data_IF_862079674706
#
_entry.id   IF_862079674706
#
_cell.length_a   1.000
_cell.length_b   1.000
_cell.length_c   1.000
_cell.angle_alpha   90.00
_cell.angle_beta   90.00
_cell.angle_gamma   90.00
#
_symmetry.space_group_name_H-M   'P 1'
#
loop_
_entity.id
_entity.type
_entity.pdbx_description
1 polymer ?
2 non-polymer ?
3 non-polymer ?
4 non-polymer ?
5 water ?
#
# COMPACT_ATOMS: atom_id res chain seq x y z
N UNK A 1 23.70 8.37 -5.67
CA UNK A 1 23.81 9.39 -4.61
C UNK A 1 22.95 9.36 -3.37
N UNK A 2 22.74 10.52 -2.73
CA UNK A 2 21.99 10.63 -1.49
C UNK A 2 20.58 10.08 -1.57
N UNK A 3 19.92 10.30 -2.70
CA UNK A 3 18.52 9.86 -2.80
C UNK A 3 18.39 8.36 -2.78
N UNK A 4 19.47 7.63 -3.09
CA UNK A 4 19.41 6.19 -3.02
C UNK A 4 19.27 5.68 -1.57
N UNK A 5 19.50 6.55 -0.59
CA UNK A 5 19.35 6.21 0.84
C UNK A 5 17.93 6.42 1.31
N UNK A 6 17.10 7.03 0.50
CA UNK A 6 15.71 7.24 0.92
C UNK A 6 14.99 5.90 0.96
N UNK A 7 14.03 5.76 1.87
CA UNK A 7 13.31 4.50 1.98
C UNK A 7 11.98 4.73 2.66
N UNK A 8 11.08 3.78 2.43
CA UNK A 8 9.77 3.74 3.09
C UNK A 8 9.54 2.35 3.63
N UNK A 9 8.87 2.27 4.76
CA UNK A 9 8.28 1.04 5.29
C UNK A 9 6.84 1.05 4.78
N UNK A 10 6.52 0.17 3.86
CA UNK A 10 5.30 0.33 3.11
C UNK A 10 4.44 -0.95 3.17
N UNK A 11 3.14 -0.73 3.10
CA UNK A 11 2.12 -1.77 3.19
C UNK A 11 1.17 -1.55 2.02
N UNK A 12 0.74 -2.63 1.36
CA UNK A 12 -0.17 -2.47 0.25
C UNK A 12 -1.20 -3.59 0.19
N UNK A 13 -2.24 -3.28 -0.59
CA UNK A 13 -3.20 -4.23 -1.08
C UNK A 13 -3.04 -4.24 -2.60
N UNK A 14 -2.74 -5.41 -3.18
CA UNK A 14 -2.58 -5.55 -4.63
C UNK A 14 -3.69 -6.44 -5.17
N UNK A 15 -4.40 -5.95 -6.17
CA UNK A 15 -5.35 -6.78 -6.90
C UNK A 15 -5.17 -6.57 -8.38
N UNK A 16 -5.10 -7.65 -9.15
CA UNK A 16 -5.00 -7.57 -10.59
C UNK A 16 -6.20 -6.79 -11.18
N UNK A 17 -7.40 -7.07 -10.71
CA UNK A 17 -8.58 -6.52 -11.31
C UNK A 17 -9.07 -5.28 -10.56
N UNK A 18 -9.51 -4.31 -11.37
CA UNK A 18 -9.99 -3.07 -10.83
C UNK A 18 -11.23 -3.25 -9.97
N UNK A 19 -12.14 -4.13 -10.37
CA UNK A 19 -13.33 -4.28 -9.54
C UNK A 19 -13.00 -4.73 -8.14
N UNK A 20 -12.03 -5.62 -8.01
CA UNK A 20 -11.63 -6.16 -6.71
C UNK A 20 -10.89 -5.11 -5.88
N UNK A 21 -10.00 -4.31 -6.50
CA UNK A 21 -9.35 -3.29 -5.69
C UNK A 21 -10.38 -2.27 -5.18
N UNK A 22 -11.45 -2.04 -5.95
CA UNK A 22 -12.51 -1.13 -5.55
C UNK A 22 -13.26 -1.70 -4.35
N UNK A 23 -13.47 -3.03 -4.32
CA UNK A 23 -14.07 -3.68 -3.15
C UNK A 23 -13.19 -3.46 -1.92
N UNK A 24 -11.88 -3.61 -2.08
CA UNK A 24 -10.96 -3.38 -0.99
C UNK A 24 -11.03 -1.92 -0.49
N UNK A 25 -11.09 -0.98 -1.45
CA UNK A 25 -11.19 0.42 -1.09
C UNK A 25 -12.47 0.67 -0.28
N UNK A 26 -13.57 0.05 -0.68
CA UNK A 26 -14.81 0.23 0.06
C UNK A 26 -14.65 -0.27 1.49
N UNK A 27 -13.95 -1.39 1.72
CA UNK A 27 -13.75 -1.85 3.05
C UNK A 27 -12.91 -0.88 3.88
N UNK A 28 -11.85 -0.32 3.29
CA UNK A 28 -11.08 0.71 4.00
C UNK A 28 -11.98 1.89 4.37
N UNK A 29 -12.81 2.33 3.45
CA UNK A 29 -13.66 3.51 3.71
C UNK A 29 -14.78 3.23 4.70
N UNK A 30 -15.06 1.95 4.97
CA UNK A 30 -15.98 1.55 6.04
C UNK A 30 -15.33 1.48 7.39
N UNK A 31 -14.00 1.60 7.45
CA UNK A 31 -13.27 1.57 8.67
C UNK A 31 -12.46 0.34 8.92
N UNK A 32 -12.39 -0.61 8.01
CA UNK A 32 -11.63 -1.83 8.26
C UNK A 32 -10.13 -1.51 8.30
N UNK A 33 -9.43 -2.10 9.25
CA UNK A 33 -8.00 -1.87 9.38
C UNK A 33 -7.29 -2.39 8.16
N UNK A 34 -6.20 -1.69 7.77
CA UNK A 34 -5.55 -1.96 6.51
C UNK A 34 -5.05 -3.40 6.41
N UNK A 35 -4.47 -3.91 7.51
CA UNK A 35 -3.95 -5.27 7.46
C UNK A 35 -5.05 -6.30 7.21
N UNK A 36 -6.24 -6.05 7.76
CA UNK A 36 -7.37 -6.94 7.59
C UNK A 36 -7.92 -6.87 6.16
N UNK A 37 -7.90 -5.68 5.56
CA UNK A 37 -8.26 -5.54 4.14
C UNK A 37 -7.27 -6.31 3.28
N UNK A 38 -5.97 -6.15 3.58
CA UNK A 38 -4.96 -6.86 2.83
C UNK A 38 -5.12 -8.38 2.95
N UNK A 39 -5.40 -8.87 4.17
CA UNK A 39 -5.62 -10.30 4.32
C UNK A 39 -6.78 -10.78 3.45
N UNK A 40 -7.85 -9.99 3.37
CA UNK A 40 -9.03 -10.37 2.60
C UNK A 40 -8.79 -10.32 1.08
N UNK A 41 -8.08 -9.29 0.60
CA UNK A 41 -8.05 -8.99 -0.83
C UNK A 41 -6.69 -9.06 -1.47
N UNK A 42 -5.59 -8.81 -0.74
CA UNK A 42 -4.34 -8.65 -1.43
C UNK A 42 -3.86 -9.97 -2.05
N UNK A 43 -3.26 -9.85 -3.22
CA UNK A 43 -2.64 -10.94 -3.94
C UNK A 43 -1.13 -10.96 -3.70
N UNK A 44 -0.63 -10.12 -2.83
CA UNK A 44 0.77 -10.05 -2.46
C UNK A 44 0.86 -9.68 -0.99
N UNK A 45 1.72 -10.40 -0.26
CA UNK A 45 1.94 -10.16 1.15
C UNK A 45 0.67 -10.32 1.99
N UNK A 46 -0.31 -11.09 1.53
CA UNK A 46 -1.53 -11.23 2.29
C UNK A 46 -1.30 -11.79 3.68
N UNK A 47 -0.39 -12.77 3.79
CA UNK A 47 -0.16 -13.39 5.10
C UNK A 47 0.63 -12.48 6.04
N UNK A 48 1.16 -11.37 5.54
CA UNK A 48 1.83 -10.35 6.29
C UNK A 48 0.96 -9.08 6.39
N UNK A 49 -0.34 -9.17 6.14
CA UNK A 49 -1.18 -7.99 6.24
C UNK A 49 -0.82 -6.91 5.24
N UNK A 50 -0.24 -7.30 4.11
CA UNK A 50 0.17 -6.37 3.08
C UNK A 50 1.55 -5.77 3.30
N UNK A 51 2.22 -6.08 4.40
CA UNK A 51 3.46 -5.41 4.74
C UNK A 51 4.59 -5.87 3.79
N UNK A 52 5.17 -4.92 3.07
CA UNK A 52 6.33 -5.12 2.25
C UNK A 52 7.61 -4.87 3.03
N UNK A 53 7.51 -4.30 4.21
CA UNK A 53 8.66 -3.89 4.96
C UNK A 53 9.34 -2.67 4.33
N UNK A 54 10.59 -2.47 4.73
CA UNK A 54 11.39 -1.36 4.22
C UNK A 54 11.81 -1.58 2.78
N UNK A 55 11.63 -0.57 1.96
CA UNK A 55 11.96 -0.57 0.55
C UNK A 55 12.75 0.70 0.24
N UNK A 56 13.94 0.56 -0.32
CA UNK A 56 14.77 1.70 -0.68
C UNK A 56 14.38 2.26 -2.02
N UNK A 57 14.71 3.55 -2.23
CA UNK A 57 14.47 4.15 -3.53
C UNK A 57 15.20 3.38 -4.61
N UNK A 58 14.49 3.09 -5.67
CA UNK A 58 14.97 2.30 -6.79
C UNK A 58 14.46 0.87 -6.78
N UNK A 59 13.97 0.41 -5.64
CA UNK A 59 13.59 -0.97 -5.50
C UNK A 59 12.15 -1.23 -5.84
N UNK A 60 11.33 -0.19 -5.95
CA UNK A 60 9.91 -0.30 -6.20
C UNK A 60 9.61 0.07 -7.64
N UNK A 61 8.59 -0.59 -8.19
CA UNK A 61 8.14 -0.28 -9.53
C UNK A 61 7.70 1.20 -9.58
N UNK A 62 7.91 1.85 -10.69
CA UNK A 62 7.84 3.29 -10.78
C UNK A 62 6.60 3.97 -10.21
N UNK A 63 5.41 3.58 -10.67
CA UNK A 63 4.24 4.32 -10.18
C UNK A 63 4.00 4.11 -8.70
N UNK A 64 4.37 2.92 -8.23
CA UNK A 64 4.29 2.61 -6.80
C UNK A 64 5.24 3.52 -6.01
N UNK A 65 6.47 3.61 -6.48
CA UNK A 65 7.49 4.39 -5.79
C UNK A 65 7.08 5.85 -5.67
N UNK A 66 6.61 6.42 -6.77
CA UNK A 66 6.20 7.83 -6.74
C UNK A 66 5.05 8.04 -5.77
N UNK A 67 4.11 7.12 -5.75
CA UNK A 67 2.97 7.22 -4.85
C UNK A 67 3.42 7.08 -3.40
N UNK A 68 4.34 6.14 -3.13
CA UNK A 68 4.74 5.85 -1.77
C UNK A 68 5.52 7.00 -1.14
N UNK A 69 6.47 7.59 -1.88
CA UNK A 69 7.23 8.69 -1.30
C UNK A 69 6.39 9.96 -1.15
N UNK A 70 5.23 10.01 -1.80
CA UNK A 70 4.28 11.10 -1.65
C UNK A 70 3.40 10.97 -0.42
N UNK A 71 3.40 9.81 0.26
CA UNK A 71 2.54 9.61 1.41
C UNK A 71 3.29 9.93 2.71
N UNK A 72 2.67 10.65 3.64
CA UNK A 72 3.27 10.78 4.95
C UNK A 72 3.14 9.48 5.72
N UNK A 73 4.00 9.31 6.70
CA UNK A 73 3.87 8.20 7.64
C UNK A 73 2.53 8.28 8.34
N UNK A 74 1.87 7.12 8.45
CA UNK A 74 0.64 7.00 9.20
C UNK A 74 0.66 5.67 9.92
N UNK A 75 -0.33 5.46 10.75
CA UNK A 75 -0.50 4.22 11.46
C UNK A 75 -1.84 3.61 11.10
N UNK A 76 -2.01 2.34 11.51
CA UNK A 76 -3.25 1.72 10.98
C UNK A 76 -4.45 2.16 11.80
N UNK A 77 -4.35 2.89 12.92
CA UNK A 77 -5.68 3.46 13.42
C UNK A 77 -5.96 4.75 12.75
N UNK A 78 -5.02 5.45 12.16
CA UNK A 78 -5.16 6.79 11.56
C UNK A 78 -4.46 6.66 10.16
N UNK A 79 -4.90 5.85 9.26
CA UNK A 79 -4.15 5.58 8.01
C UNK A 79 -4.32 6.76 7.04
N UNK A 80 -3.27 6.92 6.20
CA UNK A 80 -3.30 7.79 5.04
C UNK A 80 -2.86 6.93 3.86
N UNK A 81 -3.77 6.68 2.94
CA UNK A 81 -3.49 5.73 1.86
C UNK A 81 -3.80 6.38 0.51
N UNK A 82 -3.27 5.76 -0.53
CA UNK A 82 -3.52 6.24 -1.89
C UNK A 82 -4.97 6.07 -2.27
N UNK A 83 -5.57 7.14 -2.78
CA UNK A 83 -6.91 7.09 -3.35
C UNK A 83 -6.91 8.11 -4.48
N UNK A 84 -7.00 7.70 -5.74
CA UNK A 84 -7.41 6.36 -6.20
C UNK A 84 -6.26 5.35 -6.14
N UNK A 85 -6.61 4.08 -6.34
CA UNK A 85 -5.57 3.05 -6.45
C UNK A 85 -4.58 3.37 -7.57
N UNK A 86 -3.37 2.88 -7.40
CA UNK A 86 -2.26 3.10 -8.31
C UNK A 86 -2.05 1.87 -9.18
N UNK A 87 -2.07 2.06 -10.51
CA UNK A 87 -1.85 0.97 -11.43
C UNK A 87 -0.35 0.82 -11.74
N UNK A 88 0.10 -0.42 -11.70
CA UNK A 88 1.43 -0.81 -12.15
C UNK A 88 1.30 -2.02 -13.05
N UNK A 89 2.42 -2.53 -13.53
CA UNK A 89 2.32 -3.74 -14.33
C UNK A 89 1.90 -4.94 -13.44
N UNK A 90 1.89 -4.86 -12.12
CA UNK A 90 1.38 -5.94 -11.28
C UNK A 90 -0.13 -5.91 -11.11
N UNK A 91 -0.75 -4.77 -11.30
CA UNK A 91 -2.16 -4.60 -11.01
C UNK A 91 -2.38 -3.28 -10.28
N UNK A 92 -3.44 -3.23 -9.52
CA UNK A 92 -3.85 -2.03 -8.80
C UNK A 92 -3.44 -2.17 -7.35
N UNK A 93 -2.82 -1.10 -6.82
CA UNK A 93 -2.36 -1.09 -5.45
C UNK A 93 -3.05 0.03 -4.66
N UNK A 94 -3.38 -0.29 -3.41
CA UNK A 94 -3.67 0.74 -2.41
C UNK A 94 -2.49 0.68 -1.43
N UNK A 95 -1.87 1.81 -1.15
CA UNK A 95 -0.59 1.87 -0.43
C UNK A 95 -0.74 2.75 0.79
N UNK A 96 -0.10 2.36 1.89
CA UNK A 96 0.12 3.25 3.02
C UNK A 96 1.60 3.09 3.45
N UNK A 97 2.09 4.10 4.16
CA UNK A 97 3.49 4.15 4.59
C UNK A 97 3.52 4.27 6.10
N UNK A 98 4.29 3.39 6.73
CA UNK A 98 4.40 3.34 8.17
C UNK A 98 5.72 3.83 8.71
N UNK A 99 6.71 4.08 7.84
CA UNK A 99 8.01 4.56 8.26
C UNK A 99 8.68 5.23 7.08
N UNK A 100 9.57 6.20 7.35
CA UNK A 100 10.23 6.95 6.30
C UNK A 100 11.66 7.26 6.75
N UNK A 101 12.59 7.14 5.83
CA UNK A 101 14.00 7.55 5.98
C UNK A 101 14.40 8.44 4.78
X LIG B 1 0.60 -14.24 -0.01
X LIG B 1 -0.04 -13.09 -0.57
X LIG B 1 0.93 -14.05 1.38
X LIG B 1 -0.30 -15.41 -0.13
X LIG B 1 1.78 -14.59 -0.81
X LIG C 1 10.28 -0.03 -13.07
X LIG C 1 11.23 0.25 -14.06
X LIG C 1 9.24 0.96 -12.99
X LIG C 1 9.72 -1.33 -13.34
X LIG C 1 10.55 -1.12 -11.97
X LIG D 1 13.69 8.52 -8.76
X LIG D 1 12.92 8.15 -9.93
X LIG D 1 13.90 9.92 -8.66
X LIG D 1 12.90 8.02 -7.67
X LIG D 1 14.73 7.62 -8.38
X LIG E 1 -2.14 4.73 15.35
X LIG E 1 -2.54 5.47 14.19
X LIG E 1 -2.89 4.85 16.63
X LIG E 1 -0.68 5.13 15.61
X LIG E 1 -2.32 3.32 14.92
X LIG F 1 -13.46 -7.27 -11.64
X LIG F 1 -12.60 -6.03 -12.50
X LIG F 1 -13.06 -7.58 -10.16
X LIG F 1 -14.91 -7.07 -11.77
X LIG F 1 -13.15 -8.38 -12.45
X LIG G 1 6.56 -2.58 -5.04
X LIG G 1 5.19 -3.61 -5.56
X LIG G 1 5.15 -5.02 -5.23
X LIG G 1 3.92 -5.59 -5.89
X LIG G 1 6.38 -5.78 -5.30
X LIG G 1 5.92 -7.15 -4.76
X LIG G 1 7.79 -4.95 -4.92
X LIG G 1 7.70 -3.55 -6.15
X LIG H 1 -9.39 -4.51 -14.48
X LIG I 1 4.40 -0.25 -13.80
#
# INVERSE_FOLDING_TARGET
GPMGSNAVKVRHILCEKHGKIMEAMEKLKSGMRFNEVAAQYSEDKARQGGDLGWMTRGSMVGPFQEAAFALPVSGMDKPVFTDPPVKTKFGYHIIMVEGRK
SO4 S O1 O2 O3 O4
SO4 S O1 O2 O3 O4
SO4 S O1 O2 O3 O4
SO4 S O1 O2 O3 O4
SO4 S O1 O2 O3 O4
D1D S1 C1 C2 O2 C3 O3 C4 S4
NA NA
NA NA
#
